data_IF_796947513614
#
_entry.id   IF_796947513614
#
_cell.length_a   1.000
_cell.length_b   1.000
_cell.length_c   1.000
_cell.angle_alpha   90.00
_cell.angle_beta   90.00
_cell.angle_gamma   90.00
#
_symmetry.space_group_name_H-M   'P 1'
#
loop_
_entity.id
_entity.type
_entity.pdbx_description
1 polymer ?
#
# COMPACT_ATOMS: atom_id res chain seq x y z
N UNK A 1 -78.65 12.86 169.74
CA UNK A 1 -79.09 13.26 168.30
C UNK A 1 -77.60 13.54 167.55
N UNK A 2 -77.04 12.52 166.94
CA UNK A 2 -75.69 12.88 165.65
C UNK A 2 -75.64 11.84 165.10
N UNK A 3 -76.95 11.32 164.41
CA UNK A 3 -76.97 10.46 163.06
C UNK A 3 -77.56 10.88 161.60
N UNK A 4 -78.58 11.81 162.06
CA UNK A 4 -79.52 12.34 161.36
C UNK A 4 -78.19 13.47 160.32
N UNK A 5 -77.31 14.29 160.66
CA UNK A 5 -76.55 15.16 159.93
C UNK A 5 -75.46 14.27 158.76
N UNK A 6 -74.88 13.03 159.26
CA UNK A 6 -74.03 12.50 158.51
C UNK A 6 -75.01 11.87 157.51
N UNK A 7 -75.91 11.92 156.56
CA UNK A 7 -77.40 11.02 156.19
C UNK A 7 -77.32 12.07 155.00
N UNK A 8 -77.54 13.80 155.45
CA UNK A 8 -78.13 14.38 154.82
C UNK A 8 -76.10 14.98 153.78
N UNK A 9 -75.40 14.82 154.01
CA UNK A 9 -74.28 15.04 153.58
C UNK A 9 -73.94 13.73 152.50
N UNK A 10 -73.95 12.71 152.86
CA UNK A 10 -74.04 11.46 151.93
C UNK A 10 -74.80 11.85 151.19
N UNK A 11 -75.78 12.20 150.84
CA UNK A 11 -76.87 12.81 149.39
C UNK A 11 -76.77 13.65 148.84
N UNK A 12 -75.85 14.26 149.43
CA UNK A 12 -75.34 15.91 148.44
C UNK A 12 -73.79 15.12 147.86
N UNK A 13 -73.18 14.28 148.79
CA UNK A 13 -71.67 13.58 147.94
C UNK A 13 -72.71 12.85 146.70
N UNK A 14 -73.47 12.21 146.97
CA UNK A 14 -73.87 11.02 145.81
C UNK A 14 -74.57 11.49 144.61
N UNK A 15 -75.55 12.67 145.12
CA UNK A 15 -76.24 13.52 144.19
C UNK A 15 -75.00 14.14 143.00
N UNK A 16 -73.64 15.13 143.82
CA UNK A 16 -72.27 15.50 143.19
C UNK A 16 -71.79 14.40 142.35
N UNK A 17 -71.79 12.75 142.76
CA UNK A 17 -71.08 12.24 142.25
C UNK A 17 -72.00 11.64 140.90
N UNK A 18 -73.17 11.85 140.97
CA UNK A 18 -73.89 11.69 140.05
C UNK A 18 -74.25 12.59 138.32
N UNK A 19 -74.16 13.76 139.50
CA UNK A 19 -73.64 15.02 138.45
C UNK A 19 -72.63 15.21 137.61
N UNK A 20 -71.18 14.63 138.33
CA UNK A 20 -70.18 14.59 137.81
C UNK A 20 -70.42 13.01 137.01
N UNK A 21 -70.68 12.18 137.04
CA UNK A 21 -70.83 10.96 136.39
C UNK A 21 -71.50 11.20 135.06
N UNK A 22 -72.45 11.84 134.60
CA UNK A 22 -73.89 12.60 134.15
C UNK A 22 -72.67 13.73 133.48
N UNK A 23 -72.06 14.30 133.61
CA UNK A 23 -71.26 15.52 133.15
C UNK A 23 -69.89 14.75 132.52
N UNK A 24 -69.44 13.52 132.75
CA UNK A 24 -68.67 13.14 132.25
C UNK A 24 -68.82 11.84 131.19
N UNK A 25 -70.61 11.40 131.32
CA UNK A 25 -70.55 10.96 130.24
C UNK A 25 -71.60 11.59 128.95
N UNK A 26 -71.50 12.92 128.90
CA UNK A 26 -72.30 13.91 128.26
C UNK A 26 -70.82 14.47 127.62
N UNK A 27 -69.92 14.53 128.14
CA UNK A 27 -68.52 14.33 127.52
C UNK A 27 -67.71 13.61 126.69
N UNK A 28 -68.31 12.29 127.29
CA UNK A 28 -67.79 11.35 126.49
C UNK A 28 -68.94 10.97 125.09
N UNK A 29 -69.99 11.27 124.95
CA UNK A 29 -70.93 11.56 123.65
C UNK A 29 -70.51 12.43 123.11
N UNK A 30 -69.63 13.73 123.55
CA UNK A 30 -69.74 14.81 122.99
C UNK A 30 -68.52 13.93 122.10
N UNK A 31 -66.94 13.60 122.83
CA UNK A 31 -66.38 12.71 122.01
C UNK A 31 -66.25 12.20 121.04
N UNK A 32 -67.29 11.02 121.04
CA UNK A 32 -67.69 10.13 120.15
C UNK A 32 -68.35 10.55 119.15
N UNK A 33 -69.16 11.66 119.17
CA UNK A 33 -69.91 12.79 118.28
C UNK A 33 -68.30 13.28 117.15
N UNK A 34 -67.51 14.16 118.00
CA UNK A 34 -66.63 14.93 116.99
C UNK A 34 -65.62 13.80 116.28
N UNK A 35 -65.26 12.33 116.95
CA UNK A 35 -65.06 11.05 116.48
C UNK A 35 -65.34 10.86 115.25
N UNK A 36 -66.99 10.60 115.29
CA UNK A 36 -67.57 10.20 114.12
C UNK A 36 -67.70 11.30 113.40
N UNK A 37 -67.89 12.38 113.67
CA UNK A 37 -67.35 14.07 112.28
C UNK A 37 -66.10 13.94 111.63
N UNK A 38 -64.64 13.38 112.54
CA UNK A 38 -63.66 13.32 111.83
C UNK A 38 -63.64 12.17 111.08
N UNK A 39 -64.35 11.24 111.25
CA UNK A 39 -64.28 10.03 110.48
C UNK A 39 -65.16 10.06 109.35
N UNK A 40 -66.34 10.43 109.46
CA UNK A 40 -67.05 10.52 107.95
C UNK A 40 -66.30 11.67 107.27
N UNK A 41 -65.69 12.84 107.57
CA UNK A 41 -64.57 13.75 107.02
C UNK A 41 -63.46 12.69 105.85
N UNK A 42 -62.87 11.68 106.95
CA UNK A 42 -61.94 11.04 106.54
C UNK A 42 -62.12 10.30 105.49
N UNK A 43 -63.55 8.90 105.52
CA UNK A 43 -64.09 8.87 104.65
C UNK A 43 -64.46 9.78 103.26
N UNK A 44 -65.05 11.05 103.47
CA UNK A 44 -65.01 11.80 102.34
C UNK A 44 -63.70 12.05 101.82
N UNK A 45 -62.91 12.34 102.28
CA UNK A 45 -61.35 12.67 101.55
C UNK A 45 -60.82 11.27 100.85
N UNK A 46 -61.15 10.20 101.56
CA UNK A 46 -61.09 9.00 101.04
C UNK A 46 -61.74 8.68 99.41
N UNK A 47 -63.22 9.08 99.55
CA UNK A 47 -63.95 8.57 98.52
C UNK A 47 -62.99 9.61 97.23
N UNK A 48 -63.21 11.01 97.54
CA UNK A 48 -62.46 12.05 96.49
C UNK A 48 -61.28 11.49 96.11
N UNK A 49 -60.37 11.20 96.88
CA UNK A 49 -58.79 10.27 96.22
C UNK A 49 -58.80 9.18 95.68
N UNK A 50 -59.83 8.09 95.78
CA UNK A 50 -60.32 7.10 94.92
C UNK A 50 -61.04 8.16 93.46
N UNK A 51 -61.63 8.68 93.70
CA UNK A 51 -62.31 9.52 92.25
C UNK A 51 -61.13 9.95 91.64
N UNK A 52 -59.94 10.87 92.25
CA UNK A 52 -59.09 11.58 91.42
C UNK A 52 -58.28 10.14 90.67
N UNK A 53 -58.26 9.13 91.77
CA UNK A 53 -57.28 8.14 90.99
C UNK A 53 -58.05 7.64 89.21
N UNK A 54 -59.51 7.31 89.72
CA UNK A 54 -59.96 6.78 88.76
C UNK A 54 -60.17 7.49 87.42
N UNK A 55 -60.02 9.28 87.66
CA UNK A 55 -59.43 9.89 86.66
C UNK A 55 -58.16 9.76 86.11
N UNK A 56 -57.16 9.95 86.93
CA UNK A 56 -55.79 9.68 86.41
C UNK A 56 -55.97 8.76 85.47
N UNK A 57 -55.80 7.10 86.34
CA UNK A 57 -56.25 6.14 85.77
C UNK A 57 -57.18 5.95 84.17
N UNK A 58 -58.45 6.90 83.81
CA UNK A 58 -58.71 7.41 82.20
C UNK A 58 -57.93 7.85 81.52
N UNK A 59 -57.31 8.86 82.42
CA UNK A 59 -56.06 9.66 81.58
C UNK A 59 -55.53 9.21 80.82
N UNK A 60 -54.61 8.22 81.64
CA UNK A 60 -53.51 7.08 81.69
C UNK A 60 -53.53 6.59 80.35
N UNK A 61 -55.16 5.58 80.59
CA UNK A 61 -55.61 5.20 79.39
C UNK A 61 -55.86 5.79 78.05
N UNK A 62 -56.19 6.65 78.04
CA UNK A 62 -56.47 7.84 77.17
C UNK A 62 -55.04 7.51 76.39
N UNK A 63 -54.07 8.86 77.65
CA UNK A 63 -52.58 8.63 77.16
C UNK A 63 -51.86 6.87 75.72
N UNK A 64 -52.72 6.35 76.62
CA UNK A 64 -51.73 4.98 75.91
C UNK A 64 -51.81 4.62 74.85
N UNK A 65 -53.67 4.73 74.97
CA UNK A 65 -54.41 4.29 73.35
C UNK A 65 -53.94 5.31 72.18
N UNK A 66 -53.06 6.83 72.73
CA UNK A 66 -52.80 8.01 71.70
C UNK A 66 -51.27 7.12 71.36
N UNK A 67 -51.19 7.07 72.01
CA UNK A 67 -49.13 6.47 71.79
C UNK A 67 -49.45 5.08 71.02
N UNK A 68 -50.26 4.24 71.26
CA UNK A 68 -50.38 2.91 70.52
C UNK A 68 -51.19 3.42 68.65
N UNK A 69 -51.70 4.76 68.75
CA UNK A 69 -52.28 5.07 67.54
C UNK A 69 -51.15 5.60 66.81
N UNK A 70 -49.99 6.56 67.29
CA UNK A 70 -48.89 7.27 66.88
C UNK A 70 -48.38 6.06 66.53
N UNK A 71 -47.80 5.03 67.16
CA UNK A 71 -46.90 3.78 67.06
C UNK A 71 -47.25 3.35 65.35
N UNK A 72 -48.65 2.78 65.72
CA UNK A 72 -49.69 1.99 63.90
C UNK A 72 -49.12 3.38 63.49
N UNK A 73 -49.22 4.69 63.34
CA UNK A 73 -49.03 5.73 62.10
C UNK A 73 -47.68 5.18 62.27
N UNK A 74 -46.18 5.41 62.85
CA UNK A 74 -45.09 5.33 62.41
C UNK A 74 -44.70 4.29 61.45
N UNK A 75 -45.81 3.02 62.24
CA UNK A 75 -45.09 1.61 61.30
C UNK A 75 -45.22 1.95 60.11
N UNK A 76 -46.75 2.11 60.10
CA UNK A 76 -47.10 2.24 58.34
C UNK A 76 -46.65 3.51 57.43
N UNK A 77 -46.04 4.51 57.74
CA UNK A 77 -45.25 5.62 56.99
C UNK A 77 -43.88 5.22 57.24
N UNK A 78 -43.19 4.47 57.92
CA UNK A 78 -41.85 3.38 57.79
C UNK A 78 -41.93 2.12 56.46
N UNK A 79 -43.21 1.45 56.50
CA UNK A 79 -44.06 0.42 55.46
C UNK A 79 -44.01 1.63 54.01
N UNK A 80 -44.73 2.27 53.83
CA UNK A 80 -44.59 3.27 52.68
C UNK A 80 -43.05 4.10 52.03
N UNK A 81 -42.09 4.29 53.13
CA UNK A 81 -40.55 4.37 52.87
C UNK A 81 -40.18 3.47 52.38
N UNK A 82 -40.23 2.34 52.73
CA UNK A 82 -39.59 0.95 52.48
C UNK A 82 -39.94 0.80 50.94
N UNK A 83 -41.60 0.67 50.60
CA UNK A 83 -41.98 0.70 49.27
C UNK A 83 -41.20 1.58 48.57
N UNK A 84 -41.32 2.95 48.92
CA UNK A 84 -40.53 3.79 48.15
C UNK A 84 -39.10 3.63 47.89
N UNK A 85 -38.72 3.10 48.65
CA UNK A 85 -36.87 3.03 48.52
C UNK A 85 -36.74 2.22 47.68
N UNK A 86 -37.76 1.10 47.86
CA UNK A 86 -37.86 -0.19 46.19
C UNK A 86 -38.09 0.26 45.30
N UNK A 87 -38.91 1.36 44.88
CA UNK A 87 -39.20 1.59 43.53
C UNK A 87 -37.98 2.42 42.75
N UNK A 88 -37.13 3.16 44.30
CA UNK A 88 -36.43 4.28 43.84
C UNK A 88 -35.23 3.41 42.74
N UNK A 89 -34.44 2.01 43.94
CA UNK A 89 -33.50 1.10 43.56
C UNK A 89 -34.44 0.08 42.29
N UNK A 90 -35.86 0.09 41.83
CA UNK A 90 -35.83 -0.42 40.36
C UNK A 90 -35.61 0.39 39.66
N UNK A 91 -36.22 1.53 39.75
CA UNK A 91 -35.87 2.73 38.55
C UNK A 91 -34.69 3.17 38.65
N UNK A 92 -33.48 2.94 39.25
CA UNK A 92 -31.99 3.53 38.94
C UNK A 92 -31.80 1.68 38.51
N UNK A 93 -31.90 1.04 38.59
CA UNK A 93 -31.59 -0.53 38.02
C UNK A 93 -32.25 -0.34 36.78
N UNK A 94 -33.65 -0.42 35.75
CA UNK A 94 -33.34 0.14 35.13
C UNK A 94 -32.97 1.29 33.79
N UNK A 95 -32.74 2.41 34.65
CA UNK A 95 -31.92 3.28 34.53
C UNK A 95 -30.40 2.93 34.12
N UNK A 96 -29.77 2.11 34.71
CA UNK A 96 -28.48 1.84 34.74
C UNK A 96 -28.17 0.64 33.33
N UNK A 97 -29.86 -0.21 33.13
CA UNK A 97 -29.80 -0.87 32.36
C UNK A 97 -29.97 -0.08 30.86
N UNK A 98 -30.60 0.64 30.94
CA UNK A 98 -31.14 1.85 29.63
C UNK A 98 -29.88 2.10 29.05
N UNK A 99 -28.85 2.88 29.85
CA UNK A 99 -27.64 3.44 29.77
C UNK A 99 -26.91 2.37 28.92
N UNK A 100 -26.62 1.28 29.56
CA UNK A 100 -25.65 -0.12 28.91
C UNK A 100 -25.95 -0.02 27.73
N UNK A 101 -27.40 -0.57 27.32
CA UNK A 101 -27.66 -0.29 26.21
C UNK A 101 -27.44 0.58 25.16
N UNK A 102 -27.51 1.67 25.71
CA UNK A 102 -27.52 3.01 25.14
C UNK A 102 -25.72 3.01 24.59
N UNK A 103 -24.82 2.26 25.57
CA UNK A 103 -23.53 2.47 25.52
C UNK A 103 -23.00 1.10 24.15
N UNK A 104 -23.79 0.47 24.26
CA UNK A 104 -23.74 -1.28 23.41
C UNK A 104 -23.81 -0.13 21.68
N UNK A 105 -25.51 0.26 21.84
CA UNK A 105 -26.14 0.70 20.44
C UNK A 105 -25.04 1.74 19.58
N UNK A 106 -24.15 2.58 20.55
CA UNK A 106 -23.50 3.25 20.50
C UNK A 106 -22.36 2.96 19.59
N UNK A 107 -21.37 1.63 20.56
CA UNK A 107 -20.23 0.76 20.20
C UNK A 107 -20.22 0.16 18.73
N UNK A 108 -21.51 -0.20 18.26
CA UNK A 108 -22.24 -0.96 16.88
C UNK A 108 -21.78 0.24 15.81
N UNK A 109 -22.58 1.22 16.50
CA UNK A 109 -22.70 2.39 15.63
C UNK A 109 -21.33 2.89 14.72
N UNK A 110 -20.25 3.65 16.16
CA UNK A 110 -19.18 3.72 15.73
C UNK A 110 -18.36 2.84 14.83
N UNK A 111 -18.66 1.19 15.40
CA UNK A 111 -18.12 -0.18 14.10
C UNK A 111 -19.09 0.32 12.91
N UNK A 112 -20.01 0.36 12.86
CA UNK A 112 -19.84 0.20 10.97
C UNK A 112 -19.72 1.47 10.08
N UNK A 113 -19.62 2.34 11.23
CA UNK A 113 -19.02 4.32 10.64
C UNK A 113 -17.31 3.66 10.03
N UNK A 114 -16.65 2.78 11.13
CA UNK A 114 -15.19 2.19 10.61
C UNK A 114 -15.42 1.87 9.43
N UNK A 115 -16.61 0.78 9.52
CA UNK A 115 -16.30 -0.13 8.11
C UNK A 115 -16.81 0.28 6.94
N UNK A 116 -17.89 1.32 6.95
CA UNK A 116 -17.97 2.33 6.13
C UNK A 116 -17.14 3.19 5.31
N UNK A 117 -16.33 3.89 5.94
CA UNK A 117 -15.17 4.53 6.04
C UNK A 117 -13.79 3.22 5.02
N UNK A 118 -13.51 2.63 5.60
CA UNK A 118 -12.68 1.05 5.03
C UNK A 118 -13.13 1.17 3.68
N UNK A 119 -14.46 0.88 3.79
CA UNK A 119 -15.21 0.05 2.41
C UNK A 119 -15.20 1.07 1.56
N UNK A 120 -15.27 2.56 1.59
CA UNK A 120 -15.18 3.76 0.32
C UNK A 120 -13.86 3.92 0.02
N UNK A 121 -12.95 3.98 1.12
CA UNK A 121 -11.08 3.48 0.51
C UNK A 121 -11.08 2.42 0.09
N UNK A 122 -11.58 1.11 -0.08
CA UNK A 122 -11.59 0.02 -0.86
C UNK A 122 -12.14 1.12 -2.30
N UNK A 123 -13.20 1.34 -2.57
CA UNK A 123 -13.89 1.57 -3.57
C UNK A 123 -12.80 2.59 -4.48
N UNK A 124 -12.60 3.43 -3.41
CA UNK A 124 -12.09 4.58 -4.16
C UNK A 124 -10.61 3.87 -4.91
N UNK A 125 -9.32 3.47 -4.16
CA UNK A 125 -8.75 2.58 -4.70
C UNK A 125 -8.72 1.68 -5.68
N UNK A 126 -10.04 1.07 -5.69
CA UNK A 126 -10.78 0.09 -6.84
C UNK A 126 -10.56 1.17 -7.99
N UNK A 127 -11.35 1.95 -8.21
CA UNK A 127 -11.42 3.15 -8.73
C UNK A 127 -10.36 3.78 -9.88
N UNK A 128 -9.11 3.92 -8.44
CA UNK A 128 -7.78 4.30 -9.04
C UNK A 128 -7.64 3.75 -9.95
N UNK A 129 -7.33 2.02 -9.71
CA UNK A 129 -6.62 1.20 -10.39
C UNK A 129 -7.60 1.27 -11.90
N UNK A 130 -8.91 0.73 -11.80
CA UNK A 130 -9.29 0.75 -13.15
C UNK A 130 -9.12 2.23 -13.85
N UNK A 131 -9.00 2.97 -13.62
CA UNK A 131 -8.28 4.77 -14.17
C UNK A 131 -7.29 3.94 -15.17
N UNK A 132 -6.44 3.66 -14.39
CA UNK A 132 -4.81 3.64 -14.68
C UNK A 132 -4.92 2.33 -15.76
N UNK A 133 -5.82 1.56 -15.54
CA UNK A 133 -5.36 0.39 -16.73
C UNK A 133 -6.43 0.95 -17.50
N UNK A 134 -7.81 1.56 -18.04
CA UNK A 134 -7.72 2.55 -19.03
C UNK A 134 -7.14 3.35 -19.61
N UNK A 135 -6.25 4.01 -18.83
CA UNK A 135 -5.14 4.65 -19.69
C UNK A 135 -4.10 4.16 -20.33
N UNK A 136 -3.37 2.61 -19.60
CA UNK A 136 -2.60 1.90 -19.87
C UNK A 136 -2.97 1.23 -21.42
N UNK A 137 -4.33 0.87 -21.55
CA UNK A 137 -5.07 0.47 -22.48
C UNK A 137 -4.89 1.63 -23.62
N UNK A 138 -5.60 2.78 -23.61
CA UNK A 138 -5.30 3.34 -24.47
C UNK A 138 -4.39 4.10 -24.90
N UNK A 139 -3.26 3.64 -24.55
CA UNK A 139 -1.28 4.01 -24.57
C UNK A 139 -1.29 2.81 -25.79
N UNK A 140 -1.28 1.25 -24.94
CA UNK A 140 -1.29 0.39 -25.57
C UNK A 140 -1.97 0.41 -27.35
N UNK A 141 -2.91 1.11 -27.45
CA UNK A 141 -3.92 0.93 -28.74
C UNK A 141 -2.95 2.27 -29.68
N UNK A 142 -2.48 3.44 -29.11
CA UNK A 142 -1.93 4.35 -30.00
C UNK A 142 -0.59 3.40 -30.14
N UNK A 143 0.37 3.06 -29.47
CA UNK A 143 1.34 2.03 -29.69
C UNK A 143 1.09 1.07 -31.08
N UNK A 144 0.16 0.40 -30.92
CA UNK A 144 -0.36 -0.40 -32.01
C UNK A 144 -0.69 -0.06 -33.42
N UNK A 145 -1.72 1.34 -33.15
CA UNK A 145 -1.90 2.11 -34.19
C UNK A 145 -0.50 2.98 -35.14
N UNK A 146 0.30 3.48 -34.19
CA UNK A 146 1.59 3.60 -35.04
C UNK A 146 2.12 2.90 -35.25
N UNK A 147 2.84 1.08 -34.83
CA UNK A 147 3.39 0.14 -35.46
C UNK A 147 2.33 -0.10 -36.87
N UNK A 148 0.93 -0.17 -37.16
CA UNK A 148 0.58 -0.25 -38.30
C UNK A 148 0.66 0.75 -39.09
N UNK A 149 0.87 1.90 -38.80
CA UNK A 149 1.19 3.21 -39.83
C UNK A 149 2.52 2.88 -40.21
N UNK A 150 3.21 2.07 -40.16
CA UNK A 150 4.87 1.96 -40.26
C UNK A 150 4.65 0.91 -40.95
N UNK A 151 4.37 -0.23 -40.70
CA UNK A 151 4.13 -1.36 -41.38
C UNK A 151 3.72 -1.13 -42.81
N UNK A 152 2.30 -0.23 -42.68
CA UNK A 152 1.79 0.21 -44.02
C UNK A 152 3.01 1.25 -45.16
N UNK A 153 3.54 1.85 -44.34
CA UNK A 153 4.28 2.68 -45.20
C UNK A 153 5.82 1.95 -45.91
N UNK A 154 5.98 1.17 -44.98
CA UNK A 154 7.23 -0.43 -45.05
C UNK A 154 6.37 -1.15 -46.27
N UNK A 155 5.49 -1.58 -45.84
CA UNK A 155 4.73 -2.18 -47.51
C UNK A 155 4.84 -1.28 -48.45
N UNK A 156 4.75 -0.48 -48.77
CA UNK A 156 4.62 0.69 -49.93
C UNK A 156 6.11 1.00 -50.06
N UNK A 157 6.73 0.70 -49.71
CA UNK A 157 7.98 1.34 -49.91
C UNK A 157 8.61 -0.06 -50.62
N UNK A 158 8.11 -0.97 -50.07
CA UNK A 158 8.82 -2.36 -51.09
C UNK A 158 7.90 -2.72 -51.91
N UNK A 159 7.08 -2.30 -52.26
CA UNK A 159 6.33 -2.13 -53.65
C UNK A 159 6.93 -1.10 -54.88
N UNK A 160 7.23 -0.06 -54.35
CA UNK A 160 7.84 0.95 -55.28
C UNK A 160 9.32 0.13 -55.02
N UNK A 161 9.99 -0.27 -54.76
CA UNK A 161 11.23 -0.94 -54.80
C UNK A 161 11.47 -2.12 -55.91
N UNK A 162 10.02 -2.92 -55.42
CA UNK A 162 9.89 -4.06 -56.74
C UNK A 162 9.59 -3.59 -57.95
N UNK A 163 8.63 -2.29 -58.16
CA UNK A 163 8.34 -1.61 -59.43
C UNK A 163 9.84 -1.30 -60.10
N UNK A 164 10.58 -0.61 -59.13
CA UNK A 164 11.96 0.25 -60.14
C UNK A 164 12.20 -0.80 -60.34
N UNK A 165 13.19 -2.68 -59.41
CA UNK A 165 13.82 -3.38 -59.83
C UNK A 165 12.86 -4.34 -61.49
N UNK A 166 11.59 -4.33 -61.45
CA UNK A 166 11.11 -4.84 -62.54
C UNK A 166 11.60 -3.55 -63.63
N UNK A 167 11.42 -2.74 -63.48
CA UNK A 167 11.61 -1.31 -64.23
C UNK A 167 13.42 -1.51 -65.08
N UNK A 168 14.31 -1.71 -64.31
CA UNK A 168 15.43 -1.69 -64.39
C UNK A 168 15.86 -3.45 -65.02
N UNK A 169 15.26 -4.65 -64.74
CA UNK A 169 15.09 -5.62 -65.66
C UNK A 169 14.44 -5.62 -66.84
N UNK A 170 13.61 -4.65 -67.06
CA UNK A 170 13.23 -4.22 -68.47
C UNK A 170 14.24 -4.06 -69.00
N UNK A 171 15.15 -2.43 -68.83
CA UNK A 171 15.97 -1.63 -69.66
C UNK A 171 17.18 -3.12 -69.69
N UNK A 172 17.36 -3.86 -68.80
CA UNK A 172 18.92 -4.42 -69.55
C UNK A 172 18.39 -5.70 -70.00
N UNK A 173 16.68 -6.09 -70.06
CA UNK A 173 16.51 -6.59 -71.38
C UNK A 173 16.76 -6.22 -73.11
N UNK A 174 15.92 -5.18 -72.61
CA UNK A 174 16.10 -4.12 -73.64
C UNK A 174 17.19 -3.66 -74.53
N UNK A 175 18.58 -3.67 -73.46
CA UNK A 175 20.08 -3.60 -73.87
C UNK A 175 20.85 -4.75 -74.36
N UNK A 176 20.22 -6.03 -73.79
CA UNK A 176 20.94 -7.04 -74.27
C UNK A 176 20.43 -7.48 -75.78
N UNK A 177 18.99 -7.20 -76.34
CA UNK A 177 18.39 -7.48 -77.59
C UNK A 177 19.01 -6.41 -78.53
N UNK A 178 19.22 -5.08 -78.02
CA UNK A 178 19.93 -4.14 -78.90
C UNK A 178 21.54 -4.40 -79.19
N UNK A 179 22.44 -5.25 -78.22
CA UNK A 179 23.49 -5.87 -78.17
C UNK A 179 23.28 -6.94 -79.28
N UNK A 180 22.58 -8.22 -79.08
CA UNK A 180 22.21 -9.11 -80.46
C UNK A 180 21.99 -8.85 -81.54
N UNK A 181 21.09 -7.63 -81.55
CA UNK A 181 20.94 -7.11 -82.73
C UNK A 181 22.41 -6.22 -83.51
N UNK A 182 23.03 -5.89 -82.83
CA UNK A 182 24.05 -5.17 -83.37
C UNK A 182 25.11 -6.09 -83.97
N UNK A 183 25.31 -7.10 -83.14
CA UNK A 183 26.02 -8.20 -83.51
C UNK A 183 25.84 -8.84 -84.49
N UNK A 184 24.33 -9.48 -84.60
CA UNK A 184 23.62 -9.67 -85.78
C UNK A 184 23.95 -8.97 -87.35
N UNK A 185 24.43 -7.78 -86.68
CA UNK A 185 24.14 -6.46 -87.87
C UNK A 185 25.73 -6.66 -88.26
N UNK A 186 26.58 -6.78 -87.20
CA UNK A 186 28.19 -7.21 -87.41
C UNK A 186 28.64 -7.94 -88.02
N UNK A 187 27.83 -9.43 -87.86
CA UNK A 187 28.15 -10.87 -88.33
C UNK A 187 27.63 -10.45 -89.72
N UNK A 188 26.40 -10.43 -90.37
CA UNK A 188 25.71 -9.81 -91.60
C UNK A 188 26.83 -9.02 -92.58
N UNK A 189 27.29 -7.75 -91.98
CA UNK A 189 28.00 -6.98 -92.82
C UNK A 189 29.62 -7.83 -93.20
N UNK A 190 29.97 -8.22 -91.75
CA UNK A 190 31.13 -9.73 -92.34
C UNK A 190 30.83 -10.90 -93.45
N UNK A 191 29.27 -11.33 -93.29
CA UNK A 191 29.01 -12.27 -94.20
C UNK A 191 29.41 -11.52 -95.86
N UNK A 192 28.96 -10.38 -95.90
CA UNK A 192 28.66 -9.61 -97.27
C UNK A 192 30.06 -9.40 -97.92
N UNK A 193 30.96 -8.71 -96.90
CA UNK A 193 32.18 -8.59 -96.81
C UNK A 193 32.96 -9.58 -97.33
N UNK A 194 32.72 -11.12 -97.51
CA UNK A 194 33.41 -12.36 -97.52
C UNK A 194 32.78 -13.37 -98.55
N UNK A 195 31.89 -12.22 -98.85
CA UNK A 195 31.57 -12.62 -100.55
C UNK A 195 31.88 -11.97 -101.54
N UNK A 196 31.79 -10.95 -101.21
CA UNK A 196 32.60 -9.92 -102.28
C UNK A 196 34.23 -10.21 -102.58
N UNK A 197 34.30 -10.12 -103.93
CA UNK A 197 35.21 -11.03 -104.33
C UNK A 197 36.77 -9.76 -104.56
N UNK A 198 36.19 -8.34 -104.39
CA UNK A 198 37.18 -7.10 -104.82
C UNK A 198 37.54 -6.76 -102.97
N UNK A 199 36.77 -6.60 -102.35
CA UNK A 199 37.34 -6.70 -100.78
C UNK A 199 38.12 -7.99 -100.65
N UNK A 200 37.71 -9.08 -100.60
CA UNK A 200 38.28 -10.71 -100.72
C UNK A 200 39.83 -10.46 -101.15
N UNK A 201 40.30 -9.71 -102.11
CA UNK A 201 41.71 -9.57 -103.08
C UNK A 201 42.15 -8.47 -102.22
N UNK A 202 41.30 -7.40 -102.06
CA UNK A 202 42.29 -6.08 -101.34
C UNK A 202 43.05 -6.86 -99.65
N UNK A 203 42.02 -7.01 -99.55
CA UNK A 203 42.44 -7.78 -97.87
C UNK A 203 43.56 -8.26 -98.05
N UNK A 204 43.28 -9.88 -98.71
CA UNK A 204 44.79 -10.47 -99.25
C UNK A 204 46.08 -9.72 -99.62
N UNK A 205 45.78 -8.45 -100.67
CA UNK A 205 46.68 -7.38 -100.40
C UNK A 205 47.25 -6.55 -99.42
N UNK A 206 46.26 -6.19 -98.74
CA UNK A 206 46.94 -5.90 -97.40
C UNK A 206 47.78 -6.77 -96.41
N UNK A 207 46.73 -7.73 -96.19
CA UNK A 207 47.81 -8.88 -95.27
C UNK A 207 48.63 -9.29 -96.03
N UNK A 208 49.19 -9.38 -97.39
CA UNK A 208 50.62 -9.99 -97.99
C UNK A 208 51.36 -8.80 -97.26
N UNK A 209 51.13 -7.13 -97.77
CA UNK A 209 51.76 -6.01 -97.69
C UNK A 209 52.19 -5.83 -95.88
N UNK A 210 51.32 -5.88 -95.51
CA UNK A 210 51.57 -6.39 -93.84
C UNK A 210 52.60 -7.23 -93.71
N UNK A 211 52.35 -8.51 -93.66
CA UNK A 211 53.56 -9.74 -93.79
C UNK A 211 55.05 -9.47 -94.55
N UNK A 212 54.71 -8.98 -95.33
CA UNK A 212 55.90 -8.14 -95.93
C UNK A 212 56.81 -7.09 -95.13
N UNK A 213 56.26 -6.14 -94.81
CA UNK A 213 56.28 -4.90 -93.59
C UNK A 213 56.87 -5.80 -92.66
N UNK A 214 56.47 -6.73 -92.37
CA UNK A 214 56.37 -7.35 -90.51
C UNK A 214 57.81 -8.24 -91.18
N UNK A 215 58.12 -8.91 -92.27
CA UNK A 215 59.55 -10.02 -92.65
C UNK A 215 60.61 -9.05 -92.92
N UNK A 216 60.57 -7.25 -93.80
CA UNK A 216 61.29 -6.60 -93.50
C UNK A 216 61.89 -5.99 -92.64
N UNK A 217 61.09 -5.46 -91.36
CA UNK A 217 61.23 -5.09 -90.05
C UNK A 217 62.55 -6.31 -89.71
N UNK A 218 62.39 -7.77 -89.83
CA UNK A 218 63.53 -8.25 -89.12
C UNK A 218 64.21 -9.06 -90.34
N UNK A 219 64.32 -8.68 -91.61
CA UNK A 219 65.59 -9.19 -92.71
C UNK A 219 66.91 -8.37 -92.04
N UNK A 220 66.98 -7.03 -91.71
CA UNK A 220 68.05 -6.41 -91.50
C UNK A 220 68.37 -6.99 -90.05
N UNK A 221 68.06 -8.15 -89.32
CA UNK A 221 68.01 -8.27 -87.68
C UNK A 221 68.79 -9.44 -88.08
N UNK A 222 68.77 -10.34 -88.34
CA UNK A 222 69.47 -11.70 -89.22
C UNK A 222 70.82 -11.41 -89.15
N UNK A 223 71.41 -10.65 -90.44
CA UNK A 223 72.76 -10.50 -90.91
C UNK A 223 73.14 -9.50 -89.70
N UNK A 224 72.99 -8.65 -89.39
CA UNK A 224 73.35 -7.76 -87.82
C UNK A 224 73.65 -8.62 -86.86
N UNK A 225 72.94 -10.08 -86.48
CA UNK A 225 72.98 -10.71 -85.37
C UNK A 225 73.86 -11.82 -86.06
N UNK A 226 74.14 -11.56 -87.23
CA UNK A 226 75.11 -13.13 -87.49
C UNK A 226 76.77 -12.57 -87.46
N UNK A 227 76.46 -11.35 -88.08
CA UNK A 227 78.03 -10.39 -87.52
C UNK A 227 78.36 -9.98 -85.98
N UNK A 228 77.37 -10.02 -85.26
CA UNK A 228 77.36 -9.97 -83.60
C UNK A 228 77.60 -10.95 -83.31
N UNK A 229 77.26 -12.38 -83.42
CA UNK A 229 77.95 -13.77 -83.53
C UNK A 229 78.97 -14.13 -83.47
N UNK A 230 79.26 -13.74 -84.76
CA UNK A 230 80.80 -14.10 -85.10
C UNK A 230 81.53 -13.56 -84.57
N UNK A 231 81.97 -11.85 -84.46
CA UNK A 231 82.85 -10.68 -83.41
C UNK A 231 82.44 -11.40 -81.94
N UNK A 232 81.38 -11.85 -81.46
CA UNK A 232 81.50 -12.37 -80.03
C UNK A 232 82.29 -13.79 -79.91
N UNK A 233 82.39 -14.86 -81.13
CA UNK A 233 83.17 -15.96 -81.06
C UNK A 233 84.49 -15.43 -80.89
N UNK A 234 85.28 -14.37 -81.82
CA UNK A 234 86.38 -14.64 -81.89
C UNK A 234 87.01 -13.48 -80.84
N UNK A 235 86.24 -12.73 -79.71
CA UNK A 235 87.06 -12.07 -78.57
C UNK A 235 86.91 -13.13 -77.55
N UNK A 236 86.70 -14.25 -77.72
CA UNK A 236 87.67 -15.32 -76.86
C UNK A 236 87.16 -14.90 -75.13
N UNK A 237 87.14 -15.62 -73.91
CA UNK A 237 86.74 -15.25 -72.44
C UNK A 237 88.11 -14.39 -72.69
N UNK A 238 88.46 -12.94 -71.91
CA UNK A 238 89.07 -12.07 -71.31
C UNK A 238 89.04 -11.69 -70.52
N UNK A 239 88.56 -12.58 -69.84
CA UNK A 239 88.76 -12.37 -68.07
C UNK A 239 88.64 -13.88 -66.93
N UNK A 240 89.47 -13.72 -66.20
CA UNK A 240 89.33 -15.19 -65.38
C UNK A 240 89.16 -15.05 -64.25
N UNK A 241 87.86 -15.86 -63.77
CA UNK A 241 87.47 -15.58 -62.41
C UNK A 241 88.64 -15.80 -61.13
N UNK A 242 88.63 -14.81 -60.27
CA UNK A 242 89.78 -15.40 -59.36
C UNK A 242 89.33 -16.04 -58.18
N UNK A 243 88.33 -16.35 -57.96
CA UNK A 243 87.71 -17.54 -57.20
C UNK A 243 87.67 -19.19 -57.99
N UNK A 244 87.48 -19.32 -58.99
CA UNK A 244 87.32 -20.97 -59.31
C UNK A 244 88.28 -20.80 -60.48
N UNK A 245 88.91 -19.69 -61.08
CA UNK A 245 90.03 -19.88 -62.08
C UNK A 245 88.93 -20.03 -63.34
N UNK A 246 87.97 -20.18 -63.56
CA UNK A 246 86.66 -20.18 -64.73
C UNK A 246 87.42 -18.85 -65.87
N UNK A 247 86.97 -19.51 -67.21
CA UNK A 247 86.91 -18.20 -68.07
C UNK A 247 86.01 -17.42 -68.62
N UNK A 248 86.01 -15.87 -68.37
CA UNK A 248 84.86 -15.20 -69.07
C UNK A 248 84.54 -14.24 -69.84
N UNK A 249 83.41 -14.42 -70.24
CA UNK A 249 83.35 -13.88 -71.86
C UNK A 249 83.09 -11.58 -70.78
N UNK A 250 83.79 -10.77 -71.55
CA UNK A 250 84.01 -9.55 -71.25
C UNK A 250 82.02 -9.10 -71.31
N UNK A 251 81.46 -9.89 -72.25
CA UNK A 251 80.21 -9.35 -72.42
C UNK A 251 78.73 -9.86 -71.63
N UNK A 252 79.48 -11.07 -70.60
CA UNK A 252 78.78 -11.94 -69.67
C UNK A 252 78.96 -11.47 -68.62
N UNK A 253 80.61 -10.15 -68.52
CA UNK A 253 80.44 -9.91 -67.02
C UNK A 253 79.57 -8.67 -66.93
N UNK A 254 79.30 -8.36 -65.72
CA UNK A 254 78.47 -6.95 -65.48
C UNK A 254 79.76 -6.40 -64.22
N UNK A 255 79.93 -4.89 -64.97
CA UNK A 255 80.54 -4.30 -63.74
C UNK A 255 79.22 -3.54 -62.62
N UNK A 256 79.56 -4.15 -61.64
CA UNK A 256 78.97 -3.37 -60.37
C UNK A 256 79.55 -2.74 -59.36
N UNK A 257 78.77 -0.71 -59.31
CA UNK A 257 79.99 -0.38 -58.38
C UNK A 257 79.45 -0.77 -56.98
N UNK A 258 80.31 -0.47 -55.77
CA UNK A 258 79.69 -0.48 -54.74
C UNK A 258 78.15 0.17 -54.25
N UNK A 259 78.15 1.69 -54.79
CA UNK A 259 77.29 2.38 -54.98
C UNK A 259 76.02 1.34 -55.64
N UNK A 260 76.06 0.65 -56.57
CA UNK A 260 74.82 -0.32 -57.00
C UNK A 260 74.31 -1.43 -56.08
N UNK A 261 75.66 -1.78 -55.38
CA UNK A 261 75.33 -2.94 -54.80
C UNK A 261 74.34 -2.03 -53.09
N UNK A 262 74.96 -1.30 -52.69
CA UNK A 262 74.26 -0.40 -51.10
C UNK A 262 72.52 0.12 -51.96
N UNK A 263 72.58 0.43 -53.27
CA UNK A 263 70.98 0.64 -53.90
C UNK A 263 70.08 -0.34 -53.81
N UNK A 264 70.89 -1.47 -53.87
CA UNK A 264 69.68 -2.73 -53.79
C UNK A 264 69.74 -3.47 -52.43
N UNK A 265 69.74 -2.49 -51.49
CA UNK A 265 69.76 -2.68 -49.84
C UNK A 265 70.41 -4.29 -49.26
N UNK A 266 71.89 -3.95 -50.19
CA UNK A 266 72.72 -5.70 -49.60
C UNK A 266 73.08 -5.48 -48.43
N UNK A 267 73.76 -6.08 -47.34
CA UNK A 267 74.16 -5.70 -45.99
C UNK A 267 75.76 -5.38 -46.46
N UNK A 268 75.95 -3.97 -45.12
CA UNK A 268 77.18 -3.75 -45.80
C UNK A 268 78.58 -4.50 -45.15
N UNK A 269 78.42 -5.75 -44.53
CA UNK A 269 79.13 -6.62 -44.08
C UNK A 269 79.68 -7.22 -45.35
N UNK A 270 78.71 -7.35 -46.53
CA UNK A 270 78.89 -7.97 -47.78
C UNK A 270 79.86 -7.22 -48.88
N UNK A 271 80.11 -5.77 -48.35
CA UNK A 271 80.54 -4.55 -49.63
C UNK A 271 81.80 -4.01 -49.34
N UNK A 272 81.93 -3.93 -47.70
CA UNK A 272 83.22 -3.55 -47.17
C UNK A 272 84.19 -4.29 -46.01
N UNK A 273 84.23 -5.71 -46.97
CA UNK A 273 85.32 -6.42 -47.22
C UNK A 273 86.99 -5.79 -47.35
#
# INVERSE_FOLDING_TARGET
MRERRNDDGFRLSDNRRRAESLQIARQNDEFKNEENKRRAEALMIERQNDEFRTEENKRRAEALMIERQNDEFRTEENKRRAEALMIERQNDEFRTEANKRRAEALMIERQNDEFKKEENKRRAEAHKIERQNDEFKTEENKRRAEALMIERQNDEFKKEENKRRAEAHKIERQNIEFRTQENDRRLNSLKIKREDEEYKQEERRRNASRMRMSRDKYENNFHLMKLNYESKIKEGPTHICSCCGGLWFKYSIKEITVEMLRNKGLPKEFIDT
#
